data_IF_548420702186
#
_entry.id   IF_548420702186
#
_cell.length_a   1.000
_cell.length_b   1.000
_cell.length_c   1.000
_cell.angle_alpha   90.00
_cell.angle_beta   90.00
_cell.angle_gamma   90.00
#
_symmetry.space_group_name_H-M   'P 1'
#
loop_
_entity.id
_entity.type
_entity.pdbx_description
1 polymer ?
#
# COMPACT_ATOMS: atom_id res chain seq x y z
N UNK A 1 4.21 -23.86 31.10
CA UNK A 1 3.24 -23.61 31.16
C UNK A 1 2.83 -22.69 29.83
N UNK A 2 2.56 -23.16 28.62
CA UNK A 2 2.27 -22.11 27.43
C UNK A 2 0.83 -21.40 27.94
N UNK A 3 1.37 -20.01 28.72
CA UNK A 3 -0.67 -19.12 28.54
C UNK A 3 -1.04 -19.36 27.12
N UNK A 4 -2.16 -19.96 26.82
CA UNK A 4 -2.72 -19.94 25.76
C UNK A 4 -4.03 -18.61 25.63
N UNK A 5 -3.24 -17.48 25.01
CA UNK A 5 -3.85 -16.51 25.26
C UNK A 5 -5.47 -16.65 24.32
N UNK A 6 -6.19 -16.62 25.27
CA UNK A 6 -7.31 -17.12 24.46
C UNK A 6 -7.82 -15.57 23.75
N UNK A 7 -7.89 -15.68 22.23
CA UNK A 7 -7.79 -14.51 21.30
C UNK A 7 -9.82 -13.99 21.49
N UNK A 8 -10.20 -13.56 22.37
CA UNK A 8 -10.85 -12.90 22.77
C UNK A 8 -11.59 -11.68 21.48
N UNK A 9 -12.85 -11.91 20.68
CA UNK A 9 -13.13 -11.85 19.82
C UNK A 9 -13.53 -10.03 20.19
N UNK A 10 -12.89 -9.51 19.76
CA UNK A 10 -13.33 -7.84 20.02
C UNK A 10 -13.88 -7.52 19.01
N UNK A 11 -15.45 -7.04 19.70
CA UNK A 11 -16.15 -5.95 18.62
C UNK A 11 -15.49 -5.18 17.64
N UNK A 12 -16.07 -5.11 16.60
CA UNK A 12 -15.55 -3.60 15.74
C UNK A 12 -16.44 -2.77 16.35
N UNK A 13 -15.98 -1.33 16.81
CA UNK A 13 -16.77 -0.46 17.04
C UNK A 13 -16.82 0.97 15.99
N UNK A 14 -17.77 1.69 15.88
CA UNK A 14 -17.52 2.15 14.95
C UNK A 14 -16.66 3.56 15.41
N UNK A 15 -15.33 4.12 14.26
CA UNK A 15 -14.55 4.93 15.21
C UNK A 15 -14.68 5.92 14.21
N UNK A 16 -15.04 7.45 14.33
CA UNK A 16 -14.41 8.68 13.35
C UNK A 16 -12.87 8.98 13.22
N UNK A 17 -12.37 9.40 12.73
CA UNK A 17 -11.04 9.64 11.77
C UNK A 17 -11.63 10.74 11.39
N UNK A 18 -10.39 11.77 12.35
CA UNK A 18 -10.50 13.09 11.51
C UNK A 18 -9.76 13.03 9.87
N UNK A 19 -9.82 13.95 9.11
CA UNK A 19 -9.75 14.05 8.20
C UNK A 19 -7.70 14.16 8.21
N UNK A 20 -7.21 15.30 8.51
CA UNK A 20 -6.01 15.46 9.43
C UNK A 20 -5.00 14.27 9.69
N UNK A 21 -5.67 13.17 10.42
CA UNK A 21 -5.26 12.00 11.15
C UNK A 21 -5.44 11.31 10.16
N UNK A 22 -6.07 10.60 9.43
CA UNK A 22 -6.03 10.05 7.94
C UNK A 22 -4.78 10.52 7.29
N UNK A 23 -4.38 11.76 6.83
CA UNK A 23 -3.23 12.03 6.26
C UNK A 23 -2.50 11.68 6.93
N UNK A 24 -1.84 12.39 7.79
CA UNK A 24 -0.23 11.78 8.82
C UNK A 24 -0.05 10.59 8.51
N UNK A 25 -1.31 9.79 9.23
CA UNK A 25 -1.12 8.39 9.17
C UNK A 25 -0.43 7.88 7.81
N UNK A 26 -1.55 8.49 6.50
CA UNK A 26 -0.86 8.06 5.04
C UNK A 26 0.82 8.38 4.82
N UNK A 27 1.09 9.69 5.52
CA UNK A 27 2.21 10.13 5.11
C UNK A 27 3.78 9.21 5.83
N UNK A 28 3.07 9.35 6.77
CA UNK A 28 4.16 8.29 7.87
C UNK A 28 4.41 6.83 6.73
N UNK A 29 3.50 5.86 6.02
CA UNK A 29 3.66 5.12 6.04
C UNK A 29 3.91 5.25 4.72
N UNK A 30 4.12 6.43 3.60
CA UNK A 30 4.49 6.75 1.91
C UNK A 30 6.10 6.63 2.57
N UNK A 31 6.57 7.48 3.36
CA UNK A 31 7.85 7.67 4.40
C UNK A 31 8.46 6.47 4.17
N UNK A 32 7.93 5.34 4.09
CA UNK A 32 8.85 3.87 4.46
C UNK A 32 8.51 3.77 5.99
N UNK A 33 8.78 4.70 7.13
CA UNK A 33 8.90 4.41 8.64
C UNK A 33 8.17 3.79 9.06
N UNK A 34 6.68 3.22 8.58
CA UNK A 34 5.92 2.20 8.90
C UNK A 34 4.86 1.42 7.93
N UNK A 35 4.61 0.11 8.16
CA UNK A 35 4.17 -0.80 7.55
C UNK A 35 2.37 -0.70 7.84
N UNK A 36 2.16 -1.13 6.89
CA UNK A 36 0.26 -0.70 7.14
C UNK A 36 -0.09 -1.95 8.53
N UNK A 37 0.36 -3.10 8.86
CA UNK A 37 -0.05 -3.52 10.13
C UNK A 37 0.68 -2.76 11.14
N UNK A 38 1.59 -2.02 11.14
CA UNK A 38 2.36 -2.02 12.55
C UNK A 38 1.82 -0.14 12.58
N UNK A 39 1.56 0.30 11.32
CA UNK A 39 0.99 1.92 11.46
C UNK A 39 -0.97 1.69 12.34
N UNK A 40 -1.23 0.24 12.34
CA UNK A 40 -2.67 0.16 12.34
C UNK A 40 -2.67 -0.38 14.22
N UNK A 41 -1.65 -1.05 14.12
CA UNK A 41 -1.16 -1.03 16.20
C UNK A 41 -0.35 -0.06 16.72
N UNK A 42 0.32 0.68 15.99
CA UNK A 42 0.93 1.82 16.68
C UNK A 42 0.07 2.88 16.78
N UNK A 43 -1.47 3.17 15.93
CA UNK A 43 -2.39 4.28 16.04
C UNK A 43 -3.67 3.14 16.65
N UNK A 44 -3.55 2.29 17.32
CA UNK A 44 -4.85 1.47 17.55
C UNK A 44 -6.24 1.76 16.57
N UNK A 45 -5.75 1.11 15.45
CA UNK A 45 -6.62 1.12 14.18
C UNK A 45 -7.12 -0.02 14.05
N UNK A 46 -8.51 -0.31 14.31
CA UNK A 46 -9.44 -1.36 14.47
C UNK A 46 -8.92 -2.41 13.24
N UNK A 47 -8.66 -2.48 12.09
CA UNK A 47 -8.27 -3.06 10.98
C UNK A 47 -7.10 -2.27 9.76
N UNK A 48 -6.28 -3.51 9.71
CA UNK A 48 -5.31 -2.79 8.87
C UNK A 48 -5.91 -2.41 7.38
N UNK A 49 -7.22 -3.32 7.27
CA UNK A 49 -7.84 -2.83 5.89
C UNK A 49 -8.15 -1.37 5.77
N UNK A 50 -8.33 -0.84 6.92
CA UNK A 50 -8.50 1.08 7.08
C UNK A 50 -7.67 1.94 6.41
N UNK A 51 -6.45 1.02 6.96
CA UNK A 51 -5.26 1.98 6.66
C UNK A 51 -5.15 1.76 5.39
N UNK A 52 -5.63 0.63 4.77
CA UNK A 52 -5.37 0.16 3.04
C UNK A 52 -6.21 1.19 2.06
N UNK A 53 -7.28 1.08 2.41
CA UNK A 53 -8.46 2.17 2.26
C UNK A 53 -8.05 3.52 2.24
N UNK A 54 -7.72 4.15 3.17
CA UNK A 54 -6.64 5.89 3.11
C UNK A 54 -5.61 5.62 2.18
N UNK A 55 -4.50 4.44 2.28
CA UNK A 55 -3.65 4.38 0.93
C UNK A 55 -4.13 5.13 -0.43
N UNK A 56 -5.55 3.83 -0.41
CA UNK A 56 -5.50 3.66 -1.91
C UNK A 56 -6.88 5.29 -2.23
N UNK A 57 -6.86 5.91 -1.06
CA UNK A 57 -7.65 6.91 -1.04
C UNK A 57 -6.76 8.87 -1.30
N UNK A 58 -5.57 8.06 -0.36
CA UNK A 58 -5.10 9.59 -0.26
C UNK A 58 -3.60 9.45 -0.46
N UNK A 59 -3.48 8.26 -0.68
CA UNK A 59 -1.53 8.03 -1.21
C UNK A 59 -1.77 8.31 -2.71
N UNK A 60 0.04 8.85 -2.36
CA UNK A 60 0.14 9.12 -4.08
C UNK A 60 0.95 7.68 -4.59
N UNK A 61 0.80 6.79 -4.21
CA UNK A 61 1.66 5.78 -4.55
C UNK A 61 0.10 5.06 -5.52
N UNK A 62 0.60 4.27 -6.69
CA UNK A 62 -0.39 3.62 -7.35
C UNK A 62 -0.64 2.34 -7.03
N UNK A 63 -1.48 1.98 -5.68
CA UNK A 63 -1.47 1.20 -5.13
C UNK A 63 -3.09 0.56 -5.77
N UNK A 64 -3.44 0.85 -6.66
CA UNK A 64 -4.79 -0.19 -7.41
C UNK A 64 -4.11 -0.27 -8.63
N UNK A 65 -2.70 -0.21 -9.15
CA UNK A 65 -2.09 -0.65 -10.15
C UNK A 65 -1.21 -1.63 -10.01
N UNK A 66 -0.84 -2.11 -8.77
CA UNK A 66 0.06 -3.46 -8.58
C UNK A 66 -0.53 -4.03 -9.33
N UNK A 67 -0.47 -4.78 -10.51
CA UNK A 67 -0.74 -5.68 -10.98
C UNK A 67 -0.07 -6.87 -10.36
N UNK A 68 -0.60 -7.91 -9.71
CA UNK A 68 0.41 -8.86 -9.83
C UNK A 68 0.62 -10.25 -10.04
N UNK A 69 0.06 -9.75 -11.32
CA UNK A 69 -0.04 -10.38 -12.26
C UNK A 69 1.34 -10.12 -13.48
N UNK A 70 2.57 -11.14 -13.45
CA UNK A 70 3.84 -10.76 -14.45
C UNK A 70 3.07 -10.68 -15.81
N UNK A 71 2.45 -9.56 -15.89
CA UNK A 71 1.78 -9.35 -17.15
C UNK A 71 3.11 -9.44 -18.77
N UNK A 72 2.87 -10.61 -19.65
CA UNK A 72 3.78 -10.33 -20.80
C UNK A 72 3.79 -8.99 -21.38
N UNK A 73 5.50 -8.28 -21.84
CA UNK A 73 4.93 -7.37 -21.86
C UNK A 73 4.74 -7.41 -23.70
N UNK A 74 3.50 -6.33 -24.30
CA UNK A 74 2.79 -6.28 -25.40
C UNK A 74 4.04 -5.93 -26.61
N UNK A 75 3.19 -6.92 -27.57
CA UNK A 75 4.57 -6.09 -29.13
C UNK A 75 4.62 -5.18 -29.17
N UNK A 76 3.72 -3.82 -29.32
CA UNK A 76 4.55 -2.24 -29.38
C UNK A 76 5.32 -2.32 -28.36
N UNK A 77 5.21 -2.73 -26.87
CA UNK A 77 6.31 -2.07 -25.77
C UNK A 77 7.40 -2.87 -26.02
N UNK A 78 7.63 -3.90 -27.07
CA UNK A 78 8.96 -4.44 -27.30
C UNK A 78 9.69 -3.50 -28.29
N UNK A 79 8.56 -3.51 -29.38
CA UNK A 79 9.19 -2.31 -30.50
C UNK A 79 9.29 -0.77 -30.28
N UNK A 80 8.90 -0.39 -28.98
CA UNK A 80 9.32 0.75 -28.69
C UNK A 80 10.84 0.89 -27.91
N UNK A 81 10.91 -0.55 -27.04
CA UNK A 81 12.14 -0.88 -26.40
C UNK A 81 13.48 -1.22 -27.46
N UNK A 82 13.09 -1.53 -28.32
CA UNK A 82 14.33 -1.89 -29.38
C UNK A 82 14.38 -0.21 -30.41
N UNK A 83 13.27 0.43 -30.24
CA UNK A 83 13.79 1.76 -30.95
C UNK A 83 14.55 2.73 -30.38
N UNK A 84 14.45 2.20 -28.77
CA UNK A 84 15.14 3.50 -27.86
C UNK A 84 16.60 2.79 -27.76
N UNK A 85 16.87 1.42 -27.68
CA UNK A 85 18.30 0.62 -27.94
C UNK A 85 18.83 1.01 -29.21
N UNK A 86 18.33 0.92 -30.15
CA UNK A 86 18.99 1.49 -31.36
C UNK A 86 19.31 2.75 -31.82
N UNK A 87 18.76 4.27 -31.50
CA UNK A 87 18.79 5.62 -31.20
C UNK A 87 20.05 6.02 -30.15
N UNK A 88 20.23 4.66 -28.75
CA UNK A 88 21.26 4.79 -27.71
C UNK A 88 22.25 4.30 -28.47
N UNK A 89 22.69 3.16 -29.60
CA UNK A 89 23.60 2.56 -30.38
C UNK A 89 24.10 3.53 -30.99
N UNK A 90 23.52 4.55 -31.99
CA UNK A 90 23.72 5.16 -32.98
C UNK A 90 24.46 6.37 -32.67
N UNK A 91 24.70 6.78 -31.26
CA UNK A 91 25.17 8.14 -30.77
C UNK A 91 27.07 7.54 -30.06
#
# INVERSE_FOLDING_TARGET
>A
MKEEQESKYVKRTQRDYSYAFKLSVVSEIERGELGIKAAARKYGIQSHSTVTGWLRKYGNFDWVNKSTLKMPKSKDQKLLELEQKVLLLEK
#
